data_IF_316198691841
#
_entry.id   IF_316198691841
#
_cell.length_a   1.000
_cell.length_b   1.000
_cell.length_c   1.000
_cell.angle_alpha   90.00
_cell.angle_beta   90.00
_cell.angle_gamma   90.00
#
_symmetry.space_group_name_H-M   'P 1'
#
loop_
_entity.id
_entity.type
_entity.pdbx_description
1 polymer ?
#
# COMPACT_ATOMS: atom_id res chain seq x y z
N UNK A 1 36.27 -16.54 -53.88
CA UNK A 1 36.15 -16.93 -52.73
C UNK A 1 35.39 -16.11 -51.77
N UNK A 2 33.72 -16.47 -51.98
CA UNK A 2 32.86 -15.58 -50.74
C UNK A 2 33.16 -15.92 -49.24
N UNK A 3 33.78 -15.30 -48.62
CA UNK A 3 33.48 -15.50 -46.72
C UNK A 3 32.19 -14.96 -46.50
N UNK A 4 31.08 -15.83 -45.77
CA UNK A 4 29.81 -15.87 -44.81
C UNK A 4 30.04 -15.05 -43.74
N UNK A 5 28.95 -14.10 -43.97
CA UNK A 5 28.84 -13.39 -42.74
C UNK A 5 27.57 -14.74 -41.40
N UNK A 6 28.66 -14.78 -40.78
CA UNK A 6 27.33 -15.74 -39.28
C UNK A 6 26.76 -14.65 -38.75
N UNK A 7 25.37 -14.07 -38.98
CA UNK A 7 24.72 -13.19 -38.22
C UNK A 7 23.62 -14.17 -37.17
N UNK A 8 24.34 -13.80 -35.98
CA UNK A 8 23.80 -14.42 -34.60
C UNK A 8 22.56 -13.83 -34.10
N UNK A 9 21.61 -14.67 -34.60
CA UNK A 9 19.92 -14.21 -33.95
C UNK A 9 20.05 -14.05 -32.28
N UNK A 10 20.28 -13.33 -31.73
CA UNK A 10 19.49 -13.21 -30.29
C UNK A 10 18.44 -13.37 -30.10
N UNK A 11 17.96 -14.76 -30.17
CA UNK A 11 16.31 -15.05 -29.04
C UNK A 11 15.93 -14.25 -28.05
N UNK A 12 15.25 -13.12 -27.99
CA UNK A 12 14.46 -12.85 -26.79
C UNK A 12 13.58 -13.82 -26.79
N UNK A 13 13.85 -14.56 -25.86
CA UNK A 13 12.65 -15.52 -24.79
C UNK A 13 11.47 -14.24 -24.12
N UNK A 14 10.77 -14.76 -24.62
CA UNK A 14 9.49 -13.72 -23.42
C UNK A 14 9.13 -14.43 -22.61
N UNK A 15 9.59 -13.37 -21.16
CA UNK A 15 9.51 -13.98 -19.88
C UNK A 15 7.72 -13.70 -19.91
N UNK A 16 7.66 -15.20 -19.59
CA UNK A 16 5.78 -15.01 -19.71
C UNK A 16 5.58 -14.46 -18.11
N UNK A 17 5.41 -13.73 -18.03
CA UNK A 17 5.10 -13.63 -15.84
C UNK A 17 3.78 -14.09 -15.83
N UNK A 18 3.86 -15.24 -15.17
CA UNK A 18 2.77 -16.27 -14.74
C UNK A 18 2.32 -15.13 -13.67
N UNK A 19 1.70 -14.20 -14.17
CA UNK A 19 1.07 -13.45 -13.01
C UNK A 19 -0.29 -13.33 -12.40
N UNK A 20 -0.30 -14.89 -12.07
CA UNK A 20 -2.21 -15.78 -12.17
C UNK A 20 -2.14 -16.49 -10.78
N UNK A 21 -1.55 -16.42 -9.69
CA UNK A 21 -1.37 -17.47 -8.69
C UNK A 21 -0.44 -16.33 -7.43
N UNK A 22 -1.10 -15.47 -6.96
CA UNK A 22 -0.49 -14.58 -6.33
C UNK A 22 -0.69 -13.73 -5.55
N UNK A 23 -0.17 -13.09 -4.15
CA UNK A 23 -0.81 -11.70 -4.28
C UNK A 23 -0.59 -10.71 -4.83
N UNK A 24 -1.85 -9.83 -5.38
CA UNK A 24 -1.38 -8.69 -6.05
C UNK A 24 -1.69 -7.12 -5.22
N UNK A 25 -0.70 -6.41 -5.47
CA UNK A 25 -0.32 -5.28 -4.51
C UNK A 25 -0.81 -4.35 -5.50
N UNK A 26 -2.17 -3.74 -5.55
CA UNK A 26 -2.67 -2.26 -7.00
C UNK A 26 -2.99 -0.61 -6.22
N UNK A 27 -2.81 0.10 -6.59
CA UNK A 27 -2.79 1.31 -6.54
C UNK A 27 -2.67 1.61 -5.11
N UNK A 28 -1.21 1.20 -4.97
CA UNK A 28 -0.39 1.87 -3.58
C UNK A 28 0.15 3.04 -4.04
N UNK A 29 -0.25 4.17 -2.82
CA UNK A 29 0.55 5.08 -2.45
C UNK A 29 1.39 5.37 -1.37
N UNK A 30 2.05 6.34 -0.58
CA UNK A 30 2.28 6.74 0.33
C UNK A 30 2.10 7.95 0.62
N UNK A 31 2.07 9.11 1.88
CA UNK A 31 1.91 10.42 2.14
C UNK A 31 2.33 10.15 3.76
N UNK A 32 3.23 11.41 3.89
CA UNK A 32 3.32 12.38 4.18
C UNK A 32 2.33 12.19 5.54
N UNK A 33 2.56 12.26 6.94
CA UNK A 33 1.68 12.79 7.87
C UNK A 33 2.20 14.33 8.42
N UNK A 34 3.60 13.92 8.67
CA UNK A 34 4.86 15.26 9.04
C UNK A 34 6.30 14.52 8.43
N UNK A 35 7.30 15.44 8.64
CA UNK A 35 8.57 14.96 8.68
C UNK A 35 9.24 13.96 9.29
N UNK A 36 8.11 13.52 10.04
CA UNK A 36 9.10 12.04 10.76
C UNK A 36 7.87 11.18 10.72
N UNK A 37 6.64 10.93 10.10
CA UNK A 37 5.94 10.12 10.39
C UNK A 37 5.05 9.84 8.76
N UNK A 38 4.61 8.91 8.42
CA UNK A 38 3.91 8.79 6.82
C UNK A 38 2.73 7.36 6.61
N UNK A 39 1.73 7.25 6.06
CA UNK A 39 1.71 5.97 5.89
C UNK A 39 1.45 5.94 4.83
N UNK A 40 1.68 4.22 4.04
CA UNK A 40 0.94 3.61 2.84
C UNK A 40 0.14 2.80 2.94
N UNK A 41 -0.90 3.49 1.42
CA UNK A 41 -2.05 2.57 1.30
C UNK A 41 -2.41 1.88 -0.05
N UNK A 42 -2.99 0.82 -0.11
CA UNK A 42 -3.30 0.05 -0.86
C UNK A 42 -4.13 -0.83 -1.13
N UNK A 43 -4.30 -1.42 -2.48
CA UNK A 43 -5.67 -2.88 -2.52
C UNK A 43 -4.60 -4.16 -2.35
N UNK A 44 -5.09 -5.20 -1.54
CA UNK A 44 -4.49 -6.00 -1.48
C UNK A 44 -5.25 -7.14 -2.09
N UNK A 45 -4.95 -7.95 -3.25
CA UNK A 45 -5.54 -9.03 -3.80
C UNK A 45 -5.51 -10.53 -3.85
N UNK A 46 -6.04 -11.10 -3.28
CA UNK A 46 -5.68 -12.84 -3.00
C UNK A 46 -6.36 -13.43 -3.72
N UNK A 47 -5.39 -13.97 -5.10
CA UNK A 47 -5.87 -14.86 -5.77
C UNK A 47 -5.27 -16.13 -5.58
N UNK A 48 -5.12 -16.41 -4.54
CA UNK A 48 -5.50 -17.94 -4.19
C UNK A 48 -6.63 -18.35 -3.08
N UNK A 49 -6.86 -19.54 -3.39
CA UNK A 49 -7.78 -20.59 -2.74
C UNK A 49 -7.42 -20.72 -1.15
N UNK A 50 -6.59 -19.67 -0.62
CA UNK A 50 -6.19 -19.81 0.72
C UNK A 50 -6.18 -18.45 1.57
N UNK A 51 -6.49 -18.12 2.86
CA UNK A 51 -6.71 -17.26 3.16
C UNK A 51 -5.08 -16.89 3.64
N UNK A 52 -5.07 -15.16 3.66
CA UNK A 52 -3.27 -15.11 3.44
C UNK A 52 -3.35 -13.68 4.74
N UNK A 53 -2.96 -14.10 5.68
CA UNK A 53 -2.38 -12.72 6.48
C UNK A 53 -1.15 -11.84 6.60
N UNK A 54 -1.43 -10.86 6.21
CA UNK A 54 -0.28 -9.30 6.33
C UNK A 54 -0.19 -9.37 7.66
N UNK A 55 0.95 -10.32 7.94
CA UNK A 55 1.55 -10.19 9.23
C UNK A 55 2.54 -9.31 9.82
N UNK A 56 3.23 -8.80 8.56
CA UNK A 56 4.13 -7.91 8.86
C UNK A 56 4.59 -6.94 8.05
N UNK A 57 5.29 -5.67 7.76
CA UNK A 57 5.81 -4.98 6.50
C UNK A 57 6.75 -4.32 7.64
N UNK A 58 8.11 -4.38 6.20
CA UNK A 58 9.25 -3.53 6.21
C UNK A 58 9.26 -2.72 5.49
N UNK A 59 10.32 -1.54 5.89
CA UNK A 59 10.49 -0.32 4.77
C UNK A 59 11.76 -0.19 5.21
N UNK A 60 13.27 0.16 4.49
CA UNK A 60 13.98 0.82 4.75
C UNK A 60 13.93 3.13 4.90
N UNK A 61 13.10 2.64 4.62
CA UNK A 61 12.42 4.51 4.74
C UNK A 61 12.64 4.90 6.36
N UNK A 62 11.69 3.63 7.47
CA UNK A 62 11.51 4.49 8.27
C UNK A 62 12.69 3.85 9.46
N UNK A 63 12.20 4.05 10.93
CA UNK A 63 12.28 3.63 12.00
C UNK A 63 11.71 2.44 12.35
N UNK A 64 10.52 2.58 12.22
CA UNK A 64 9.50 1.55 12.37
C UNK A 64 8.56 1.99 11.52
N UNK A 65 7.86 0.46 11.06
CA UNK A 65 6.67 0.30 9.72
C UNK A 65 5.47 -0.53 10.91
N UNK A 66 4.67 -0.40 10.78
CA UNK A 66 3.52 -1.36 12.06
C UNK A 66 2.07 -1.07 10.94
N UNK A 67 1.43 -2.54 11.48
CA UNK A 67 -0.22 -2.07 10.81
C UNK A 67 -0.64 -1.63 11.43
N UNK A 68 -1.63 -0.07 10.86
CA UNK A 68 -2.90 -0.22 11.72
C UNK A 68 -3.98 0.13 11.37
N UNK A 69 -5.09 -0.07 12.37
CA UNK A 69 -6.33 0.55 12.43
C UNK A 69 -7.07 2.03 12.66
N UNK A 70 -8.49 1.88 11.93
CA UNK A 70 -8.21 3.41 12.37
C UNK A 70 -10.27 2.93 12.84
N UNK A 71 -10.02 3.25 14.03
CA UNK A 71 -11.78 2.25 14.71
C UNK A 71 -12.14 3.38 15.66
N UNK A 72 -13.92 3.72 15.43
CA UNK A 72 -14.09 4.76 15.80
C UNK A 72 -14.18 3.77 17.50
N UNK A 73 -14.10 4.48 18.65
CA UNK A 73 -14.27 3.91 20.27
C UNK A 73 -15.19 5.28 20.98
N UNK A 74 -16.39 4.69 21.32
CA UNK A 74 -16.96 6.07 22.04
C UNK A 74 -17.42 7.28 21.30
N UNK A 75 -17.28 7.24 19.96
CA UNK A 75 -17.51 8.86 19.22
C UNK A 75 -15.73 9.06 19.37
N UNK A 76 -14.87 8.21 19.48
CA UNK A 76 -13.46 9.56 19.49
C UNK A 76 -12.67 8.01 18.17
N UNK A 77 -12.21 8.78 17.08
CA UNK A 77 -11.47 7.85 16.40
C UNK A 77 -10.26 7.42 16.99
N UNK A 78 -9.94 5.82 17.15
CA UNK A 78 -8.75 5.58 17.49
C UNK A 78 -7.85 5.37 16.48
N UNK A 79 -6.66 5.47 16.11
CA UNK A 79 -5.65 4.58 15.13
C UNK A 79 -4.68 3.80 16.36
N UNK A 80 -4.56 2.60 16.20
CA UNK A 80 -4.18 1.31 16.66
C UNK A 80 -3.17 0.43 15.88
N UNK A 81 -2.01 -0.22 16.35
CA UNK A 81 -1.36 -0.94 15.44
C UNK A 81 -2.73 -2.50 16.01
N UNK A 82 -2.43 -3.31 14.38
CA UNK A 82 -2.85 -4.70 14.72
C UNK A 82 -2.17 -6.19 14.75
N UNK A 83 -1.80 -6.19 15.78
CA UNK A 83 -0.61 -7.15 16.30
C UNK A 83 -0.45 -8.59 15.39
N UNK A 84 -1.84 -8.81 15.49
CA UNK A 84 -2.29 -9.94 14.68
C UNK A 84 -2.29 -10.44 12.98
N UNK A 85 -1.93 -8.98 12.72
CA UNK A 85 -1.67 -8.54 10.75
C UNK A 85 -3.58 -8.34 10.84
N UNK A 86 -3.53 -8.35 9.25
CA UNK A 86 -4.90 -8.30 8.61
C UNK A 86 -5.04 -9.38 7.49
N UNK A 87 -6.46 -10.47 7.59
CA UNK A 87 -6.66 -11.07 6.61
C UNK A 87 -7.13 -10.77 5.68
N UNK A 88 -6.86 -11.47 4.76
CA UNK A 88 -7.05 -11.62 3.21
C UNK A 88 -7.81 -12.58 2.47
N UNK A 89 -9.47 -12.60 2.87
CA UNK A 89 -9.54 -13.98 2.54
C UNK A 89 -9.38 -14.51 0.79
N UNK A 90 -9.65 -16.22 0.72
CA UNK A 90 -9.39 -16.51 -0.57
C UNK A 90 -10.23 -15.77 -0.99
N UNK A 91 -9.32 -15.77 -2.93
CA UNK A 91 -9.76 -14.72 -3.77
C UNK A 91 -10.47 -13.79 -3.86
N UNK A 92 -10.51 -13.01 -2.32
CA UNK A 92 -10.71 -11.52 -2.27
C UNK A 92 -9.84 -10.90 -2.59
N UNK A 93 -10.26 -9.60 -1.83
CA UNK A 93 -9.18 -8.47 -1.13
C UNK A 93 -9.74 -7.80 -0.40
N UNK A 94 -8.77 -6.67 0.58
CA UNK A 94 -8.73 -6.14 1.49
C UNK A 94 -7.87 -4.51 1.24
N UNK A 95 -8.66 -3.67 1.19
CA UNK A 95 -8.59 -2.11 1.22
C UNK A 95 -7.76 -1.61 2.20
N UNK A 96 -6.64 -0.90 1.73
CA UNK A 96 -5.74 -0.38 2.79
C UNK A 96 -5.82 1.13 2.62
N UNK A 97 -6.76 1.72 3.48
CA UNK A 97 -7.09 3.04 3.03
C UNK A 97 -7.02 4.12 4.39
N UNK A 98 -7.00 5.20 3.63
CA UNK A 98 -7.40 6.75 4.38
C UNK A 98 -8.68 6.09 5.43
N UNK A 99 -8.61 6.03 6.65
CA UNK A 99 -9.85 6.41 7.50
C UNK A 99 -10.45 4.75 7.82
N UNK A 100 -9.78 4.07 7.30
CA UNK A 100 -9.50 2.35 7.59
C UNK A 100 -8.22 1.94 8.12
N UNK A 101 -7.91 0.30 7.67
CA UNK A 101 -6.68 -0.26 7.48
C UNK A 101 -5.34 0.51 7.11
N UNK A 102 -4.19 0.68 6.99
CA UNK A 102 -2.93 1.30 6.52
C UNK A 102 -1.74 0.80 7.25
N UNK A 103 -0.48 1.10 6.64
CA UNK A 103 1.04 0.46 6.79
C UNK A 103 1.04 2.05 7.81
N UNK A 104 1.44 2.14 8.78
CA UNK A 104 1.94 3.57 9.22
C UNK A 104 3.20 3.33 9.24
N UNK A 105 4.04 4.11 9.20
CA UNK A 105 5.77 4.55 9.33
C UNK A 105 6.24 5.80 10.36
N UNK A 106 6.71 5.03 11.49
CA UNK A 106 7.35 5.86 12.14
C UNK A 106 8.56 6.11 11.91
N UNK A 107 9.49 7.32 12.87
CA UNK A 107 10.72 7.73 12.33
C UNK A 107 11.29 7.93 11.04
N UNK A 108 10.52 8.59 10.35
CA UNK A 108 11.22 8.14 8.68
C UNK A 108 12.17 9.53 8.68
N UNK A 109 13.38 8.39 7.94
CA UNK A 109 14.71 9.24 7.71
C UNK A 109 14.88 10.02 6.98
N UNK A 110 13.73 10.07 6.03
CA UNK A 110 13.34 11.54 5.15
C UNK A 110 12.36 11.75 4.62
N UNK A 111 11.47 12.93 4.59
CA UNK A 111 10.50 13.33 4.33
C UNK A 111 9.95 12.48 3.49
N UNK A 112 8.83 12.27 2.82
CA UNK A 112 8.06 11.74 1.62
C UNK A 112 7.52 12.57 0.97
N UNK A 113 8.55 12.77 -0.58
CA UNK A 113 8.19 14.16 -1.01
C UNK A 113 7.50 13.40 -2.08
N UNK A 114 6.64 14.42 -2.77
CA UNK A 114 6.17 13.48 -4.86
C UNK A 114 6.79 13.61 -5.31
N UNK A 115 6.65 12.17 -6.10
CA UNK A 115 7.55 11.87 -6.91
C UNK A 115 8.56 11.20 -6.53
N UNK A 116 8.80 11.06 -5.52
CA UNK A 116 9.35 9.74 -5.12
C UNK A 116 9.03 8.55 -5.01
N UNK A 117 9.77 7.53 -4.70
CA UNK A 117 9.16 6.03 -4.42
C UNK A 117 9.88 5.66 -3.25
N UNK A 118 8.87 4.70 -2.28
CA UNK A 118 9.92 3.68 -1.12
C UNK A 118 9.53 2.42 -1.45
N UNK A 119 10.50 1.70 -0.74
CA UNK A 119 10.66 0.19 -0.98
C UNK A 119 9.88 -0.37 0.22
N UNK A 120 8.84 -1.48 0.41
CA UNK A 120 8.27 -2.03 1.08
C UNK A 120 8.13 -3.29 0.78
N UNK A 121 8.41 -4.05 1.91
CA UNK A 121 8.05 -5.44 1.72
C UNK A 121 6.82 -5.77 2.63
N UNK A 122 5.79 -6.71 2.18
CA UNK A 122 4.64 -7.10 2.82
C UNK A 122 5.11 -8.77 3.16
N UNK A 123 5.00 -9.04 4.18
CA UNK A 123 4.81 -10.36 4.34
C UNK A 123 3.76 -11.17 4.83
N UNK A 124 3.07 -11.99 3.90
CA UNK A 124 1.95 -12.64 4.07
C UNK A 124 2.11 -13.93 4.72
N UNK A 125 2.64 -13.91 5.25
CA UNK A 125 3.67 -15.47 6.63
C UNK A 125 3.74 -16.63 6.08
N UNK A 126 2.80 -17.67 5.44
CA UNK A 126 3.05 -18.67 4.88
C UNK A 126 2.63 -18.56 3.69
N UNK A 127 2.04 -17.29 3.13
CA UNK A 127 1.33 -16.95 1.62
C UNK A 127 3.11 -16.25 1.12
N UNK A 128 4.25 -16.41 1.58
CA UNK A 128 5.06 -15.33 1.12
C UNK A 128 4.92 -14.09 1.45
N UNK A 129 6.24 -13.28 1.05
CA UNK A 129 6.84 -12.14 0.53
C UNK A 129 6.41 -11.30 -0.74
N UNK A 130 5.95 -10.55 -0.83
CA UNK A 130 5.81 -9.76 -1.66
C UNK A 130 6.96 -7.92 -1.92
N UNK A 131 7.76 -7.75 -2.64
CA UNK A 131 8.36 -6.73 -2.50
C UNK A 131 7.57 -5.57 -3.65
N UNK A 132 7.45 -4.07 -2.90
CA UNK A 132 6.52 -2.76 -3.82
C UNK A 132 6.99 -2.33 -3.68
N UNK A 133 7.38 -1.38 -4.67
CA UNK A 133 7.52 0.07 -5.04
C UNK A 133 6.47 0.64 -4.71
N UNK A 134 6.17 1.59 -3.78
CA UNK A 134 5.44 2.60 -3.44
C UNK A 134 5.51 4.05 -3.91
N UNK A 135 5.16 4.36 -4.87
CA UNK A 135 5.14 5.91 -5.14
C UNK A 135 4.44 6.72 -4.00
N UNK A 136 5.07 8.00 -4.15
CA UNK A 136 4.81 9.12 -2.80
C UNK A 136 3.81 9.61 -3.62
N UNK A 137 2.47 9.98 -2.99
CA UNK A 137 1.38 11.55 -3.24
C UNK A 137 1.05 12.22 -2.54
N UNK A 138 0.95 12.79 -2.07
CA UNK A 138 0.64 13.72 -1.31
C UNK A 138 -0.91 14.28 -1.22
N UNK A 139 -0.57 14.52 -2.73
CA UNK A 139 -1.88 14.83 -3.36
C UNK A 139 -2.99 14.10 -3.35
N UNK A 140 -2.92 12.87 -3.44
CA UNK A 140 -4.11 12.13 -3.04
C UNK A 140 -4.91 12.32 -2.11
N UNK A 141 -6.11 12.86 -2.64
CA UNK A 141 -7.38 12.79 -1.63
C UNK A 141 -8.02 11.47 -1.42
N UNK A 142 -8.11 10.88 -0.25
CA UNK A 142 -8.13 9.48 0.19
C UNK A 142 -9.84 8.75 -0.15
N UNK A 143 -9.67 7.87 -1.04
CA UNK A 143 -10.78 6.94 -1.53
C UNK A 143 -11.78 6.66 0.45
N UNK A 144 -12.22 7.73 0.62
CA UNK A 144 -12.88 7.52 1.90
C UNK A 144 -14.57 7.91 1.44
N UNK A 145 -15.04 6.22 2.00
CA UNK A 145 -16.57 6.32 2.29
C UNK A 145 -17.07 7.25 3.15
N UNK A 146 -16.52 8.13 3.61
CA UNK A 146 -16.55 9.27 4.36
C UNK A 146 -16.69 10.75 4.06
N UNK A 147 -16.93 11.16 2.45
CA UNK A 147 -17.06 12.38 1.91
C UNK A 147 -18.75 12.58 1.64
N UNK A 148 -19.59 11.75 2.35
CA UNK A 148 -21.07 12.00 2.44
C UNK A 148 -21.47 12.60 3.59
N UNK A 149 -21.09 13.09 4.57
CA UNK A 149 -21.39 14.02 5.58
C UNK A 149 -21.45 15.69 5.38
N UNK A 150 -22.11 16.54 5.18
CA UNK A 150 -22.57 17.82 5.72
C UNK A 150 -21.66 18.89 5.33
N UNK A 151 -22.64 19.43 4.15
CA UNK A 151 -22.43 20.89 4.00
C UNK A 151 -23.08 21.66 5.13
N UNK A 152 -22.57 22.01 6.24
CA UNK A 152 -22.57 22.90 7.35
C UNK A 152 -22.40 23.98 6.60
N UNK A 153 -23.24 24.65 6.04
CA UNK A 153 -23.69 26.29 5.59
C UNK A 153 -23.36 27.18 7.26
N UNK A 154 -22.73 28.04 7.39
CA UNK A 154 -22.35 28.67 8.48
C UNK A 154 -22.94 30.16 7.62
N UNK A 155 -24.15 30.08 7.84
CA UNK A 155 -25.13 31.42 7.52
C UNK A 155 -24.94 32.19 8.95
N UNK A 156 -23.44 33.26 8.72
CA UNK A 156 -23.57 34.58 9.38
C UNK A 156 -24.69 35.55 8.93
N UNK A 157 -26.11 35.97 9.56
CA UNK A 157 -26.92 36.58 9.89
C UNK A 157 -26.28 37.70 10.94
N UNK A 158 -25.46 38.49 10.47
CA UNK A 158 -25.20 40.04 10.87
C UNK A 158 -26.42 40.90 10.15
N UNK A 159 -26.77 41.35 11.46
CA UNK A 159 -28.06 42.89 11.09
C UNK A 159 -29.55 42.49 10.53
#
# INVERSE_FOLDING_TARGET
MKTLIFAASAAMLPYAALAHDGMAVTDAYARGANPKSGAAFMLLENHRKVDCTLSDVASDAAERVELHSNSEVDGVMKMAPIPDGITIPAEGEELLARGGNHVMMMGLKAPLEDGQSIKMTLDFGECGTEEVEIPVDNQRSGDSAADDMGDHQHGHEDH
#
